data_IF_548433771880
#
_entry.id   IF_548433771880
#
_cell.length_a   1.000
_cell.length_b   1.000
_cell.length_c   1.000
_cell.angle_alpha   90.00
_cell.angle_beta   90.00
_cell.angle_gamma   90.00
#
_symmetry.space_group_name_H-M   'P 1'
#
loop_
_entity.id
_entity.type
_entity.pdbx_description
1 polymer ?
#
# COMPACT_ATOMS: atom_id res chain seq x y z
N UNK A 1 9.28 -27.18 -12.24
CA UNK A 1 8.88 -26.99 -13.64
C UNK A 1 9.10 -25.32 -14.09
N UNK A 2 9.38 -24.47 -14.96
CA UNK A 2 10.10 -23.17 -15.19
C UNK A 2 9.00 -22.43 -15.25
N UNK A 3 8.42 -21.16 -14.74
CA UNK A 3 7.34 -20.19 -15.19
C UNK A 3 7.66 -19.76 -16.79
N UNK A 4 6.43 -19.60 -17.82
CA UNK A 4 6.10 -18.78 -18.64
C UNK A 4 5.78 -17.63 -18.30
N UNK A 5 5.79 -16.84 -19.72
CA UNK A 5 5.26 -15.25 -19.13
C UNK A 5 3.79 -15.05 -18.98
N UNK A 6 3.35 -16.08 -19.41
CA UNK A 6 1.87 -16.58 -19.48
C UNK A 6 1.33 -16.55 -18.42
N UNK A 7 1.95 -17.97 -18.01
CA UNK A 7 1.38 -17.89 -16.67
C UNK A 7 1.51 -17.15 -15.38
N UNK A 8 2.43 -16.54 -15.43
CA UNK A 8 2.61 -15.77 -14.39
C UNK A 8 1.16 -14.86 -14.34
N UNK A 9 1.15 -14.47 -16.25
CA UNK A 9 0.23 -12.99 -15.95
C UNK A 9 -1.44 -13.81 -16.06
N UNK A 10 -1.54 -15.02 -16.26
CA UNK A 10 -3.02 -15.73 -16.34
C UNK A 10 -3.29 -16.08 -14.85
N UNK A 11 -2.18 -15.90 -14.08
CA UNK A 11 -2.46 -16.67 -12.65
C UNK A 11 -3.89 -15.79 -11.94
N UNK A 12 -4.51 -16.52 -11.18
CA UNK A 12 -6.22 -16.15 -10.75
C UNK A 12 -5.67 -16.35 -8.90
N UNK A 13 -5.76 -15.57 -8.20
CA UNK A 13 -5.77 -15.46 -6.73
C UNK A 13 -7.30 -17.03 -6.63
N UNK A 14 -6.77 -17.61 -5.26
CA UNK A 14 -7.31 -18.22 -4.87
C UNK A 14 -7.61 -18.20 -3.12
N UNK A 15 -8.67 -18.77 -2.89
CA UNK A 15 -9.12 -18.27 -1.10
C UNK A 15 -7.94 -18.23 -0.39
N UNK A 16 -6.64 -18.96 -0.30
CA UNK A 16 -5.39 -19.20 -0.08
C UNK A 16 -4.27 -19.04 -0.54
N UNK A 17 -3.42 -17.99 0.22
CA UNK A 17 -2.16 -17.89 -0.65
C UNK A 17 -1.52 -18.99 -0.97
N UNK A 18 -0.93 -19.09 -2.59
CA UNK A 18 -0.04 -20.48 -3.47
C UNK A 18 0.59 -19.96 -3.86
N UNK A 19 1.63 -20.93 -4.37
CA UNK A 19 2.81 -20.92 -4.92
C UNK A 19 2.80 -21.06 -6.10
N UNK A 20 3.75 -21.15 -7.39
CA UNK A 20 4.19 -20.89 -8.44
C UNK A 20 5.27 -21.37 -8.40
N UNK A 21 6.10 -22.08 -8.80
CA UNK A 21 7.93 -22.26 -8.45
C UNK A 21 8.17 -21.88 -9.97
N UNK A 22 9.19 -21.30 -10.08
CA UNK A 22 10.33 -21.22 -11.60
C UNK A 22 11.54 -22.02 -11.13
N UNK A 23 12.01 -22.62 -10.29
CA UNK A 23 13.21 -23.44 -9.64
C UNK A 23 14.56 -22.31 -9.48
N UNK A 24 15.25 -22.87 -8.50
CA UNK A 24 16.74 -22.13 -7.93
C UNK A 24 16.05 -21.59 -7.09
N UNK A 25 14.80 -22.27 -6.06
CA UNK A 25 14.46 -21.23 -4.98
C UNK A 25 13.29 -20.53 -5.53
N UNK A 26 13.35 -19.55 -6.35
CA UNK A 26 12.44 -19.03 -6.98
C UNK A 26 11.04 -19.15 -7.60
N UNK A 27 9.85 -18.36 -6.33
CA UNK A 27 8.72 -18.96 -6.94
C UNK A 27 7.50 -17.68 -7.11
N UNK A 28 6.40 -17.63 -7.78
CA UNK A 28 5.76 -16.31 -7.86
C UNK A 28 5.06 -16.69 -6.15
N UNK A 29 4.44 -16.04 -5.71
CA UNK A 29 3.41 -16.15 -4.30
C UNK A 29 2.41 -15.18 -4.90
N UNK A 30 1.30 -16.07 -4.94
CA UNK A 30 -0.51 -14.92 -5.42
C UNK A 30 -1.09 -15.56 -3.88
N UNK A 31 -1.09 -14.21 -3.93
CA UNK A 31 -2.38 -13.97 -2.54
C UNK A 31 -3.79 -13.74 -2.66
N UNK A 32 -4.60 -14.09 -1.95
CA UNK A 32 -5.97 -14.19 -2.38
C UNK A 32 -6.66 -12.91 -2.45
N UNK A 33 -6.32 -11.94 -2.62
CA UNK A 33 -6.06 -10.50 -3.03
C UNK A 33 -5.86 -9.72 -4.23
N UNK A 34 -5.37 -10.59 -5.08
CA UNK A 34 -4.25 -11.00 -6.17
C UNK A 34 -3.32 -10.41 -6.63
N UNK A 35 -2.54 -10.00 -5.40
CA UNK A 35 -1.32 -9.88 -5.45
C UNK A 35 -0.19 -10.58 -5.81
N UNK A 36 0.80 -10.49 -6.33
CA UNK A 36 1.61 -11.52 -7.24
C UNK A 36 3.00 -11.15 -6.63
N UNK A 37 3.77 -11.76 -6.05
CA UNK A 37 5.33 -11.04 -5.46
C UNK A 37 6.47 -12.61 -5.76
N UNK A 38 7.48 -11.99 -6.32
CA UNK A 38 8.44 -12.83 -7.09
C UNK A 38 9.21 -13.01 -5.39
N UNK A 39 9.66 -14.29 -5.01
CA UNK A 39 10.09 -14.69 -3.67
C UNK A 39 11.48 -15.47 -4.12
N UNK A 40 12.31 -15.87 -3.77
CA UNK A 40 13.06 -16.46 -3.04
C UNK A 40 13.93 -17.48 -2.11
N UNK A 41 13.08 -18.69 -1.73
CA UNK A 41 13.61 -19.50 -0.60
C UNK A 41 15.11 -20.03 -0.89
N UNK A 42 15.67 -19.49 0.45
CA UNK A 42 17.14 -19.97 0.66
C UNK A 42 17.27 -20.48 2.02
N UNK A 43 19.00 -21.21 1.94
CA UNK A 43 19.02 -21.24 3.66
C UNK A 43 19.80 -20.41 3.63
N UNK A 44 20.62 -19.18 4.81
CA UNK A 44 21.56 -18.77 5.20
C UNK A 44 22.88 -19.03 5.51
N UNK A 45 23.95 -18.38 4.83
CA UNK A 45 25.26 -19.25 5.24
C UNK A 45 25.81 -19.36 6.71
N UNK A 46 25.31 -18.39 7.13
CA UNK A 46 25.33 -18.37 8.89
C UNK A 46 25.21 -19.59 9.60
N UNK A 47 23.86 -19.99 9.65
CA UNK A 47 22.75 -20.59 10.51
C UNK A 47 22.06 -21.45 10.21
N UNK A 48 22.29 -21.79 8.66
CA UNK A 48 21.95 -22.74 7.74
C UNK A 48 20.10 -22.96 7.65
N UNK A 49 19.24 -21.73 8.84
CA UNK A 49 18.62 -22.02 8.29
C UNK A 49 17.69 -21.22 7.22
N UNK A 50 16.33 -21.54 6.78
CA UNK A 50 15.65 -21.34 6.08
C UNK A 50 15.32 -20.19 5.80
N UNK A 51 15.35 -19.19 4.74
CA UNK A 51 15.05 -17.66 4.93
C UNK A 51 14.12 -17.78 3.36
N UNK A 52 13.78 -16.37 3.16
CA UNK A 52 13.18 -15.99 2.39
C UNK A 52 13.22 -14.27 1.58
N UNK A 53 14.15 -14.17 0.65
CA UNK A 53 13.93 -12.93 -0.35
C UNK A 53 13.21 -12.65 -1.06
N UNK A 54 12.57 -11.24 -0.90
CA UNK A 54 11.79 -10.74 -2.13
C UNK A 54 12.40 -9.69 -3.25
N UNK A 55 11.95 -10.14 -3.97
CA UNK A 55 12.66 -9.39 -5.32
C UNK A 55 11.78 -8.69 -6.50
N UNK A 56 10.38 -7.94 -5.40
CA UNK A 56 9.40 -7.26 -6.22
C UNK A 56 8.12 -8.07 -6.68
N UNK A 57 6.94 -7.14 -7.09
CA UNK A 57 5.50 -7.60 -7.44
C UNK A 57 5.30 -7.13 -9.01
N UNK A 58 4.90 -8.65 -9.38
CA UNK A 58 4.34 -8.33 -10.67
C UNK A 58 3.61 -7.19 -10.84
N UNK A 59 3.13 -6.60 -11.74
CA UNK A 59 3.52 -6.40 -13.44
C UNK A 59 5.39 -6.00 -13.26
N UNK A 60 5.49 -5.02 -12.05
CA UNK A 60 6.44 -3.87 -11.87
C UNK A 60 7.74 -4.70 -12.12
N UNK A 61 7.81 -6.23 -11.81
CA UNK A 61 9.13 -7.02 -11.68
C UNK A 61 8.64 -8.19 -12.83
N UNK A 62 9.29 -8.36 -14.02
CA UNK A 62 9.32 -8.96 -15.08
C UNK A 62 9.73 -10.34 -14.51
N UNK A 63 9.32 -11.67 -14.67
CA UNK A 63 9.73 -12.41 -14.60
C UNK A 63 11.48 -12.50 -15.22
N UNK A 64 11.51 -12.09 -16.33
CA UNK A 64 13.39 -12.07 -16.30
C UNK A 64 14.07 -11.43 -15.48
N UNK A 65 13.25 -9.96 -14.98
CA UNK A 65 14.31 -9.51 -13.56
C UNK A 65 14.16 -10.23 -12.55
N UNK A 66 13.08 -10.69 -12.28
CA UNK A 66 13.46 -11.90 -11.05
C UNK A 66 14.07 -12.62 -10.95
N UNK A 67 14.55 -13.35 -12.47
CA UNK A 67 15.57 -14.59 -12.27
C UNK A 67 16.93 -14.36 -12.33
N UNK A 68 17.29 -12.48 -12.93
CA UNK A 68 18.44 -11.86 -12.77
C UNK A 68 18.93 -12.00 -11.26
N UNK A 69 17.52 -11.27 -10.50
CA UNK A 69 18.29 -10.92 -8.86
C UNK A 69 17.91 -12.17 -8.59
N UNK A 70 17.69 -13.73 -9.05
CA UNK A 70 17.97 -14.74 -8.14
C UNK A 70 18.86 -15.06 -8.25
N UNK A 71 19.89 -15.12 -9.17
CA UNK A 71 21.11 -15.13 -9.58
C UNK A 71 22.11 -14.22 -9.29
N UNK A 72 22.03 -13.26 -8.95
CA UNK A 72 22.63 -11.82 -8.25
C UNK A 72 22.86 -12.68 -6.61
N UNK A 73 21.67 -12.79 -5.92
CA UNK A 73 21.25 -13.40 -4.66
C UNK A 73 22.09 -14.92 -4.63
N UNK A 74 22.11 -16.02 -5.17
CA UNK A 74 23.20 -16.72 -5.64
C UNK A 74 24.20 -16.89 -5.56
N UNK A 75 25.01 -15.66 -6.24
CA UNK A 75 26.63 -15.24 -6.20
C UNK A 75 26.28 -15.01 -4.68
N UNK A 76 26.27 -14.24 -4.35
CA UNK A 76 26.60 -13.87 -2.56
C UNK A 76 26.27 -15.20 -1.96
N UNK A 77 25.68 -15.94 -2.02
CA UNK A 77 25.37 -17.58 -1.01
C UNK A 77 26.26 -18.53 -1.50
N UNK A 78 27.00 -18.22 -2.87
CA UNK A 78 28.42 -19.11 -3.19
C UNK A 78 30.01 -18.16 -2.44
N UNK A 79 29.53 -16.83 -2.14
CA UNK A 79 30.35 -16.00 -1.55
C UNK A 79 30.66 -16.48 0.21
N UNK A 80 29.56 -17.31 0.95
CA UNK A 80 29.23 -17.17 1.97
C UNK A 80 28.11 -15.73 2.76
N UNK A 81 27.98 -14.96 1.80
CA UNK A 81 27.50 -13.02 2.42
C UNK A 81 25.66 -14.13 1.88
N UNK A 82 24.98 -12.73 3.37
CA UNK A 82 23.34 -13.66 3.59
C UNK A 82 23.09 -12.48 2.31
N UNK A 83 22.56 -12.61 1.32
CA UNK A 83 21.70 -11.76 0.25
C UNK A 83 20.74 -10.98 0.88
N UNK A 84 20.30 -10.69 2.12
CA UNK A 84 19.27 -10.40 2.32
C UNK A 84 20.19 -9.37 3.93
N UNK A 85 20.85 -9.38 4.21
CA UNK A 85 21.82 -8.68 5.02
C UNK A 85 22.58 -7.65 4.13
N UNK A 86 23.45 -8.45 3.22
CA UNK A 86 23.85 -7.42 1.57
C UNK A 86 22.57 -6.00 1.47
N UNK A 87 21.80 -7.17 1.23
CA UNK A 87 20.25 -6.27 0.54
C UNK A 87 19.67 -4.89 1.41
N UNK A 88 19.66 -5.16 3.05
CA UNK A 88 19.61 -4.07 4.29
C UNK A 88 20.54 -3.30 4.14
N UNK A 89 22.19 -4.01 4.39
CA UNK A 89 23.30 -2.47 4.38
C UNK A 89 23.11 -1.87 2.78
N UNK A 90 23.25 -2.16 2.06
CA UNK A 90 22.84 -1.62 0.65
C UNK A 90 21.97 -0.72 0.76
N UNK A 91 21.03 -1.08 1.44
CA UNK A 91 19.75 -0.11 1.59
C UNK A 91 19.77 0.67 2.97
N UNK A 92 20.31 1.12 4.19
CA UNK A 92 21.14 1.15 4.69
C UNK A 92 21.96 2.64 4.15
N UNK A 93 23.34 2.25 3.18
CA UNK A 93 23.80 3.37 2.97
C UNK A 93 23.23 3.81 1.73
N UNK A 94 22.10 3.68 1.35
CA UNK A 94 21.28 3.99 0.32
C UNK A 94 19.78 5.07 0.37
N UNK A 95 19.89 5.35 2.31
CA UNK A 95 18.79 5.95 2.61
C UNK A 95 18.12 7.18 2.38
N UNK A 96 18.94 7.60 1.43
CA UNK A 96 18.02 8.83 1.01
C UNK A 96 17.06 8.24 -0.43
N UNK A 97 17.41 7.14 -1.15
CA UNK A 97 16.62 6.46 -2.04
C UNK A 97 15.38 5.43 -1.39
N UNK A 98 15.71 5.55 0.00
CA UNK A 98 14.34 5.10 0.26
C UNK A 98 13.54 5.90 1.31
N UNK A 99 13.40 6.98 1.21
CA UNK A 99 12.73 7.69 2.28
C UNK A 99 11.36 8.30 1.69
N UNK A 100 10.62 8.41 2.79
CA UNK A 100 9.22 8.83 2.13
C UNK A 100 8.77 9.37 0.96
N UNK A 101 9.78 10.70 0.76
CA UNK A 101 9.13 11.81 -0.63
C UNK A 101 9.89 10.94 -1.79
N UNK A 102 10.83 10.41 -1.68
CA UNK A 102 11.38 9.99 -2.94
C UNK A 102 10.79 8.44 -3.65
N UNK A 103 10.19 7.95 -2.36
CA UNK A 103 8.84 7.01 -2.88
C UNK A 103 7.30 7.81 -3.02
N UNK A 104 7.50 8.67 -2.80
CA UNK A 104 6.12 9.15 -3.35
C UNK A 104 6.02 9.95 -4.27
N UNK A 105 7.64 10.57 -4.68
CA UNK A 105 7.66 10.54 -5.76
C UNK A 105 7.61 10.12 -7.03
N UNK A 106 8.06 8.70 -6.97
CA UNK A 106 8.19 7.59 -7.53
C UNK A 106 6.87 7.27 -8.33
N UNK A 107 6.16 7.05 -6.79
CA UNK A 107 4.53 7.14 -7.10
C UNK A 107 4.03 7.60 -8.27
N UNK A 108 4.15 8.98 -7.74
CA UNK A 108 3.60 10.44 -8.37
C UNK A 108 3.64 10.21 -9.93
N UNK A 109 5.09 10.18 -9.92
CA UNK A 109 5.69 9.77 -11.81
C UNK A 109 4.67 8.59 -12.11
N UNK A 110 4.43 7.28 -11.50
CA UNK A 110 3.81 6.10 -11.97
C UNK A 110 2.65 6.31 -12.55
N UNK A 111 1.66 7.22 -12.08
CA UNK A 111 -0.04 8.29 -12.36
C UNK A 111 0.02 8.80 -13.53
N UNK A 112 0.41 7.63 -15.10
CA UNK A 112 0.41 8.46 -16.25
C UNK A 112 -1.09 8.71 -16.55
N UNK A 113 -2.28 8.38 -15.87
CA UNK A 113 -3.50 8.96 -16.41
C UNK A 113 -4.27 10.07 -15.54
N UNK A 114 -3.43 11.13 -15.29
CA UNK A 114 -3.95 12.11 -14.48
C UNK A 114 -3.64 13.31 -15.05
N UNK A 115 -4.77 13.93 -14.83
CA UNK A 115 -4.69 15.38 -15.75
C UNK A 115 -2.99 16.52 -14.88
N UNK A 116 -2.44 17.11 -15.78
CA UNK A 116 -1.43 17.51 -15.14
C UNK A 116 -1.86 18.82 -13.75
N UNK A 117 -3.04 19.14 -14.01
CA UNK A 117 -3.58 19.96 -12.86
C UNK A 117 -3.22 18.97 -11.87
N UNK A 118 -4.19 18.10 -11.73
CA UNK A 118 -4.24 16.78 -10.79
C UNK A 118 -3.11 16.62 -10.45
N UNK A 119 -1.86 15.88 -10.88
CA UNK A 119 -0.43 15.97 -10.44
C UNK A 119 -0.15 17.05 -10.07
N UNK A 120 -0.24 18.18 -10.71
CA UNK A 120 0.01 19.66 -9.68
C UNK A 120 -0.48 19.56 -8.30
N UNK A 121 -1.60 19.41 -8.12
CA UNK A 121 -2.44 19.53 -6.87
C UNK A 121 -2.09 18.53 -5.92
N UNK A 122 -1.59 17.78 -6.14
CA UNK A 122 -1.34 16.76 -5.57
C UNK A 122 0.28 16.24 -5.09
N UNK A 123 0.84 16.83 -5.37
CA UNK A 123 2.12 16.83 -5.72
C UNK A 123 2.10 17.71 -4.20
N UNK A 124 2.16 19.07 -4.75
CA UNK A 124 1.85 19.95 -3.72
C UNK A 124 1.02 20.31 -2.04
N UNK A 125 -0.17 19.42 -1.75
CA UNK A 125 -0.25 18.57 -0.73
C UNK A 125 0.52 17.75 -0.25
N UNK A 126 1.43 16.92 -0.43
CA UNK A 126 2.11 16.32 -0.09
C UNK A 126 3.26 17.34 0.51
N UNK A 127 3.73 17.90 -0.65
CA UNK A 127 4.90 19.14 -0.24
C UNK A 127 4.48 19.97 0.98
N UNK A 128 3.24 20.42 0.98
CA UNK A 128 2.80 21.91 2.34
C UNK A 128 2.78 20.71 3.46
N UNK A 129 2.04 19.40 3.66
CA UNK A 129 1.86 19.13 4.69
C UNK A 129 2.22 17.92 5.38
N UNK A 130 2.92 16.90 4.53
CA UNK A 130 3.33 15.47 4.91
C UNK A 130 4.85 15.27 4.62
N UNK A 131 5.60 16.05 3.67
CA UNK A 131 7.05 16.13 3.58
C UNK A 131 8.13 16.83 4.22
N UNK A 132 7.74 18.12 5.38
CA UNK A 132 8.07 18.27 6.11
C UNK A 132 7.81 18.14 7.57
N UNK A 133 7.12 17.12 7.63
CA UNK A 133 7.17 15.75 8.88
C UNK A 133 7.98 14.75 8.69
N UNK A 134 7.42 14.24 7.30
CA UNK A 134 7.79 12.65 7.59
C UNK A 134 8.62 12.30 6.18
N UNK A 135 8.67 13.51 5.41
CA UNK A 135 9.45 13.53 4.11
C UNK A 135 10.96 12.32 3.80
N UNK A 136 12.01 13.46 4.80
CA UNK A 136 13.14 12.75 4.59
C UNK A 136 13.08 11.36 5.55
N UNK A 137 11.68 10.99 6.46
CA UNK A 137 12.10 9.21 7.41
C UNK A 137 12.60 8.50 5.89
N UNK A 138 13.20 7.85 6.42
CA UNK A 138 13.49 6.42 6.02
C UNK A 138 11.93 4.97 5.99
N UNK A 139 11.35 5.08 4.54
CA UNK A 139 9.70 3.98 4.64
C UNK A 139 9.54 3.05 5.51
N UNK A 140 10.83 2.37 5.57
CA UNK A 140 10.97 1.24 6.36
C UNK A 140 11.15 1.21 7.82
N UNK A 141 10.75 2.05 8.43
CA UNK A 141 10.98 2.64 9.76
C UNK A 141 9.65 3.58 10.17
N UNK A 142 8.48 3.47 9.25
CA UNK A 142 7.96 4.50 9.54
C UNK A 142 6.37 3.45 10.08
N UNK A 143 5.77 3.86 10.83
CA UNK A 143 5.22 3.39 12.08
C UNK A 143 3.36 4.06 11.32
N UNK A 144 2.57 3.61 11.94
CA UNK A 144 1.25 4.49 11.56
C UNK A 144 0.83 5.40 12.78
N UNK A 145 1.41 5.71 13.71
CA UNK A 145 1.56 7.08 14.66
C UNK A 145 2.21 7.81 13.42
N UNK A 146 3.91 7.64 13.07
CA UNK A 146 4.51 8.91 12.37
C UNK A 146 3.58 9.10 10.90
N UNK A 147 3.17 7.97 10.58
CA UNK A 147 2.13 8.68 9.04
C UNK A 147 0.37 9.67 9.45
N UNK A 148 0.00 9.14 10.73
CA UNK A 148 -1.16 9.97 11.20
C UNK A 148 -0.84 11.41 11.79
N UNK A 149 -0.19 11.47 12.24
CA UNK A 149 0.64 12.67 12.92
C UNK A 149 0.20 14.22 12.03
N UNK A 150 0.98 14.01 11.08
CA UNK A 150 0.79 15.23 10.13
C UNK A 150 -0.71 15.54 9.54
N UNK A 151 -1.41 14.15 9.43
CA UNK A 151 -2.98 13.96 9.05
C UNK A 151 -3.82 14.94 10.38
N UNK A 152 -3.11 14.65 11.45
CA UNK A 152 -4.16 14.92 12.68
C UNK A 152 -3.88 16.06 12.97
N UNK A 153 -2.46 16.81 12.66
CA UNK A 153 -2.74 18.42 12.59
C UNK A 153 -3.59 19.24 11.73
N UNK A 154 -3.21 18.73 10.59
CA UNK A 154 -4.48 19.43 9.76
C UNK A 154 -5.71 19.32 10.01
N UNK A 155 -5.89 17.86 10.74
CA UNK A 155 -7.32 18.03 11.01
C UNK A 155 -7.62 18.58 12.27
N UNK A 156 -7.00 19.11 12.67
CA UNK A 156 -7.50 19.89 14.16
C UNK A 156 -7.22 21.47 13.38
N UNK A 157 -6.88 21.82 12.73
CA UNK A 157 -6.96 22.89 11.94
C UNK A 157 -8.15 23.30 11.16
N UNK A 158 -9.08 22.67 11.26
CA UNK A 158 -10.47 22.02 10.65
C UNK A 158 -10.60 22.03 9.59
N UNK A 159 -9.32 21.23 8.79
CA UNK A 159 -9.32 21.19 6.99
C UNK A 159 -9.46 19.68 7.04
N UNK A 160 -10.57 19.17 7.38
CA UNK A 160 -10.93 17.80 7.25
C UNK A 160 -10.72 17.15 6.24
N UNK A 161 -12.11 17.74 4.98
CA UNK A 161 -11.61 17.07 3.63
C UNK A 161 -10.16 17.27 3.30
N UNK A 162 -9.17 17.85 3.36
CA UNK A 162 -7.25 17.78 3.33
C UNK A 162 -7.69 16.88 3.89
N UNK A 163 -7.39 16.41 5.28
CA UNK A 163 -6.91 15.10 6.05
C UNK A 163 -6.81 14.08 5.59
N UNK A 164 -8.61 13.65 5.15
CA UNK A 164 -8.91 12.77 5.02
C UNK A 164 -8.54 12.45 3.15
N UNK A 165 -8.02 12.87 2.49
CA UNK A 165 -7.54 13.51 0.91
C UNK A 165 -5.85 12.99 1.19
N UNK A 166 -5.47 13.58 2.60
CA UNK A 166 -3.95 13.54 2.41
C UNK A 166 -3.86 11.56 3.19
N UNK A 167 -4.94 11.19 3.72
CA UNK A 167 -4.47 9.60 4.28
C UNK A 167 -5.05 9.02 3.27
N UNK A 168 -6.05 9.02 2.39
CA UNK A 168 -5.88 8.08 1.07
C UNK A 168 -4.66 7.92 0.42
N UNK A 169 -3.83 9.11 0.46
CA UNK A 169 -2.98 9.46 -0.51
C UNK A 169 -1.58 8.41 0.21
N UNK A 170 -1.26 8.91 1.38
CA UNK A 170 -0.27 8.05 2.42
C UNK A 170 -0.29 6.89 2.30
N UNK A 171 -1.80 6.19 2.27
CA UNK A 171 -2.15 4.86 2.66
C UNK A 171 -2.07 4.23 1.11
N UNK A 172 -1.73 4.88 0.05
CA UNK A 172 -1.45 4.18 -1.51
C UNK A 172 -0.41 4.63 -1.86
N UNK A 173 0.45 5.67 -1.03
CA UNK A 173 2.10 5.68 -1.02
C UNK A 173 2.75 4.24 -0.78
N UNK A 174 2.11 3.75 0.84
CA UNK A 174 2.47 2.78 1.59
C UNK A 174 1.77 1.57 0.90
N UNK A 175 1.26 1.57 0.02
CA UNK A 175 0.66 0.24 -0.94
C UNK A 175 1.61 -0.02 -1.87
N UNK A 176 1.96 1.05 -2.22
CA UNK A 176 2.84 1.21 -3.34
C UNK A 176 4.43 0.46 -2.81
N UNK A 177 4.64 1.54 -1.75
CA UNK A 177 5.84 0.62 -1.42
C UNK A 177 6.35 -0.86 -1.09
N UNK A 178 5.06 -1.18 -0.86
CA UNK A 178 4.55 -2.63 -0.27
C UNK A 178 4.70 -3.54 -1.77
N UNK A 179 4.46 -2.71 -2.97
CA UNK A 179 3.74 -3.67 -4.29
C UNK A 179 5.80 -3.66 -4.54
N UNK A 180 5.83 -2.62 -4.38
CA UNK A 180 7.95 -2.75 -5.06
C UNK A 180 8.84 -3.41 -3.66
N UNK A 181 8.09 -3.85 -2.79
CA UNK A 181 9.20 -4.52 -1.92
C UNK A 181 9.87 -3.96 -1.41
N UNK A 182 9.71 -2.74 -0.91
CA UNK A 182 10.42 -1.40 -0.04
C UNK A 182 10.16 -2.10 1.49
N UNK A 183 8.81 -2.30 1.60
CA UNK A 183 8.42 -2.59 2.77
C UNK A 183 7.72 -3.91 3.04
N UNK A 184 7.67 -4.51 3.97
CA UNK A 184 6.87 -6.16 4.26
C UNK A 184 4.85 -6.27 3.94
N UNK A 185 4.98 -4.74 4.66
CA UNK A 185 3.33 -4.91 5.22
C UNK A 185 3.21 -3.26 5.08
N UNK A 186 1.64 -2.56 4.74
CA UNK A 186 1.32 -1.54 4.89
C UNK A 186 0.99 -0.99 6.33
N UNK A 187 1.96 0.20 7.22
CA UNK A 187 1.58 0.37 8.33
C UNK A 187 0.45 1.37 8.47
N UNK A 188 -0.02 1.77 7.37
CA UNK A 188 -1.24 2.70 6.86
C UNK A 188 -2.26 1.57 6.44
N UNK A 189 -2.42 0.75 6.59
CA UNK A 189 -3.53 0.08 6.30
C UNK A 189 -4.77 -0.56 7.48
N UNK A 190 -4.36 -0.24 8.91
CA UNK A 190 -4.97 -0.58 9.89
C UNK A 190 -6.32 0.32 9.97
N UNK A 191 -7.16 -0.33 10.34
CA UNK A 191 -8.82 0.24 10.19
C UNK A 191 -9.11 1.19 11.01
N UNK A 192 -8.42 1.44 12.14
CA UNK A 192 -8.05 2.41 13.17
C UNK A 192 -7.67 3.73 12.58
N UNK A 193 -7.42 3.95 11.19
CA UNK A 193 -7.62 5.11 10.43
C UNK A 193 -8.62 5.50 9.92
N UNK A 194 -9.82 4.96 10.24
CA UNK A 194 -11.40 5.15 9.73
C UNK A 194 -12.06 6.08 10.48
N UNK A 195 -11.01 6.73 11.67
CA UNK A 195 -12.11 7.95 12.49
C UNK A 195 -12.01 9.08 12.52
N UNK A 196 -11.37 9.67 11.52
CA UNK A 196 -11.57 11.06 11.05
C UNK A 196 -12.69 11.47 9.60
N UNK A 197 -13.89 11.18 10.42
CA UNK A 197 -14.88 11.72 9.81
C UNK A 197 -15.61 12.09 11.17
N UNK A 198 -15.90 13.45 10.56
CA UNK A 198 -17.16 14.31 11.37
C UNK A 198 -18.45 12.89 11.83
N UNK A 199 -18.40 13.58 13.10
CA UNK A 199 -19.96 12.50 13.17
C UNK A 199 -21.24 13.71 12.54
N UNK A 200 -21.70 13.11 11.14
CA UNK A 200 -23.03 13.58 11.29
C UNK A 200 -23.86 13.08 11.67
N UNK A 201 -24.24 13.87 12.78
CA UNK A 201 -25.41 13.88 13.39
C UNK A 201 -26.62 14.03 12.60
N UNK A 202 -26.89 12.60 12.33
CA UNK A 202 -28.17 12.15 11.46
C UNK A 202 -28.96 12.66 12.96
N UNK A 203 -30.07 13.84 12.22
CA UNK A 203 -30.85 14.43 13.26
C UNK A 203 -31.65 13.72 12.67
N UNK A 204 -33.03 12.66 13.09
CA UNK A 204 -33.77 11.99 12.58
C UNK A 204 -34.47 13.07 11.95
N UNK A 205 -35.04 13.01 10.84
CA UNK A 205 -36.20 13.43 9.98
C UNK A 205 -37.56 13.26 10.57
N UNK A 206 -37.85 13.54 12.15
CA UNK A 206 -38.67 13.41 12.97
C UNK A 206 -39.86 14.64 12.87
N UNK A 207 -40.56 15.32 11.97
CA UNK A 207 -41.43 16.25 12.11
C UNK A 207 -41.88 16.69 13.47
N UNK A 208 -41.49 18.16 13.84
CA UNK A 208 -41.72 18.38 15.22
C UNK A 208 -43.69 18.13 15.51
N UNK A 209 -43.74 17.53 16.38
CA UNK A 209 -45.27 17.56 16.99
C UNK A 209 -45.39 18.74 17.48
N UNK A 210 -47.07 19.05 16.83
CA UNK A 210 -47.30 20.51 16.55
C UNK A 210 -48.33 21.03 15.72
N UNK A 211 -48.53 20.33 14.21
CA UNK A 211 -49.02 20.70 13.43
C UNK A 211 -51.03 20.08 12.99
N UNK A 212 -51.81 20.26 13.54
CA UNK A 212 -53.35 19.85 13.87
C UNK A 212 -53.67 20.32 12.10
N UNK A 213 -53.38 19.18 11.61
CA UNK A 213 -53.64 18.84 9.81
C UNK A 213 -54.05 17.43 9.69
N UNK A 214 -54.18 16.46 10.32
CA UNK A 214 -54.20 15.15 10.63
C UNK A 214 -55.55 14.81 10.83
N UNK A 215 -55.98 15.05 10.17
CA UNK A 215 -57.84 14.73 9.93
C UNK A 215 -58.20 15.08 8.36
N UNK A 216 -58.23 14.40 7.31
CA UNK A 216 -59.36 14.20 6.45
C UNK A 216 -58.48 13.03 5.05
N UNK A 217 -57.71 12.30 5.29
CA UNK A 217 -57.04 11.58 3.59
C UNK A 217 -56.97 10.49 4.76
N UNK A 218 -58.18 9.65 5.47
CA UNK A 218 -58.57 8.30 6.18
C UNK A 218 -59.37 8.03 6.23
N UNK A 219 -60.41 8.34 5.52
CA UNK A 219 -61.64 8.23 5.02
C UNK A 219 -62.52 8.48 3.71
N UNK A 220 -62.23 7.53 2.83
CA UNK A 220 -62.53 7.35 1.31
C UNK A 220 -62.12 5.61 0.36
N UNK A 221 -61.74 5.20 1.37
CA UNK A 221 -61.61 3.88 0.80
C UNK A 221 -62.09 2.73 0.94
N UNK A 222 -63.39 2.74 2.39
CA UNK A 222 -64.20 2.04 2.30
C UNK A 222 -65.51 2.21 2.09
N UNK A 223 -66.52 1.90 1.21
CA UNK A 223 -67.54 2.11 1.17
C UNK A 223 -68.03 3.24 -0.27
N UNK A 224 -68.12 2.33 -1.62
CA UNK A 224 -69.21 2.05 -2.72
C UNK A 224 -68.16 1.41 -3.65
#
# INVERSE_FOLDING_TARGET
>A
MKLNAREVETAKPKDKTYKMADGGGLYLEVSPKGSKYWRMKYRRPSDKKEDRLAFGVWPTVTLAQARAKRDEAKKLLVQGIDPKAEQKEAQAENSWVYTFETIAREWHASNKRWSEDHRARVLRYLELYIFPHIGSSDIRQLKTSHLLAPIKKVDASGKHDVAQRLQQRVTVIMRYAVQNDYIDSNPASDRSVRYLQPKHDITPLYPPAGSLSFLLVLLLIVAV
#
